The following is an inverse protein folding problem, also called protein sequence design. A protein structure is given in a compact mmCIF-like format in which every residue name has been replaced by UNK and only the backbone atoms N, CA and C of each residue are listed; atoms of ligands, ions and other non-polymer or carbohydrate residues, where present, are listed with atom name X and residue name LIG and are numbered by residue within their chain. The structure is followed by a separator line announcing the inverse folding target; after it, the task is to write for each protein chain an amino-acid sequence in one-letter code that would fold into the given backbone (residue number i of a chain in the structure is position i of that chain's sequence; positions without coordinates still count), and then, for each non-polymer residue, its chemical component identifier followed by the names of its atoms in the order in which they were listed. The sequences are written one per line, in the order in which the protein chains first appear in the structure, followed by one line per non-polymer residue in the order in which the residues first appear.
data_IF_613883579597
#
_entry.id   IF_613883579597
#
_cell.length_a   1.000
_cell.length_b   1.000
_cell.length_c   1.000
_cell.angle_alpha   90.00
_cell.angle_beta   90.00
_cell.angle_gamma   90.00
#
_symmetry.space_group_name_H-M   'P 1'
#
loop_
_entity.id
_entity.type
_entity.pdbx_description
1 polymer ?
#
# COMPACT_ATOMS: atom_id res chain seq x y z
N UNK A 1 -3.22 54.68 -12.06
CA UNK A 1 -2.55 54.16 -11.36
C UNK A 1 -2.87 53.20 -10.11
N UNK A 2 -3.06 51.88 -10.08
CA UNK A 2 -2.51 50.71 -9.79
C UNK A 2 -3.17 50.51 -8.42
N UNK A 3 -3.96 48.96 -8.11
CA UNK A 3 -4.47 47.76 -9.46
C UNK A 3 -5.22 47.12 -8.13
N UNK A 4 -5.78 46.20 -9.11
CA UNK A 4 -6.80 44.82 -8.56
C UNK A 4 -5.73 44.10 -7.64
N UNK A 5 -6.56 43.99 -6.69
CA UNK A 5 -5.85 42.44 -5.57
C UNK A 5 -6.84 41.65 -6.22
N UNK A 6 -6.02 40.53 -6.86
CA UNK A 6 -5.95 38.99 -7.23
C UNK A 6 -5.64 38.24 -5.96
N UNK A 7 -6.38 37.62 -5.35
CA UNK A 7 -6.42 36.90 -4.11
C UNK A 7 -5.98 35.63 -5.26
N UNK A 8 -5.34 34.71 -5.41
CA UNK A 8 -4.72 33.77 -5.36
C UNK A 8 -4.78 32.83 -4.53
N UNK A 9 -5.75 31.92 -4.50
CA UNK A 9 -6.05 30.73 -4.14
C UNK A 9 -5.90 29.58 -4.09
N UNK A 10 -4.72 29.47 -3.95
CA UNK A 10 -3.82 28.23 -4.50
C UNK A 10 -4.79 26.87 -3.99
N UNK A 11 -5.28 26.86 -4.79
CA UNK A 11 -6.11 24.98 -4.65
C UNK A 11 -4.67 24.10 -3.90
N UNK A 12 -4.71 24.19 -2.02
CA UNK A 12 -3.68 22.94 -1.76
C UNK A 12 -4.57 21.73 -2.41
N UNK A 13 -4.52 20.75 -3.22
CA UNK A 13 -4.63 20.03 -3.38
C UNK A 13 -4.54 18.70 -2.31
N UNK A 14 -5.57 18.59 -1.69
CA UNK A 14 -5.97 17.57 -0.64
C UNK A 14 -5.29 15.92 -1.26
N UNK A 15 -4.34 15.94 -0.24
CA UNK A 15 -2.91 14.78 -0.81
C UNK A 15 -4.09 13.59 -0.15
N UNK A 16 -4.28 12.74 -1.48
CA UNK A 16 -5.41 11.13 -1.16
C UNK A 16 -4.16 9.88 -1.37
N UNK A 17 -4.80 9.31 -0.30
CA UNK A 17 -3.64 7.45 -0.16
C UNK A 17 -3.04 7.43 -1.36
N UNK A 18 -4.05 7.46 -2.44
CA UNK A 18 -3.08 6.74 -3.65
C UNK A 18 -2.02 7.84 -4.51
N UNK A 19 -2.54 8.87 -3.90
CA UNK A 19 -1.14 10.10 -5.09
C UNK A 19 -0.08 10.12 -4.28
N UNK A 20 -0.21 9.69 -2.30
CA UNK A 20 1.18 9.67 -2.09
C UNK A 20 1.63 8.17 -1.91
N UNK A 21 1.17 7.19 -2.01
CA UNK A 21 1.11 5.57 -2.30
C UNK A 21 1.89 5.97 -3.75
N UNK A 22 1.68 6.44 -4.72
CA UNK A 22 1.93 6.50 -5.98
C UNK A 22 3.49 7.67 -6.05
N UNK A 23 3.70 8.17 -5.46
CA UNK A 23 4.47 9.05 -5.49
C UNK A 23 5.44 8.20 -4.64
N UNK A 24 5.51 7.96 -4.03
CA UNK A 24 6.60 6.59 -3.04
C UNK A 24 7.15 5.29 -3.89
N UNK A 25 6.15 4.89 -4.51
CA UNK A 25 6.22 4.18 -5.20
C UNK A 25 7.34 4.25 -6.74
N UNK A 26 6.88 5.64 -6.58
CA UNK A 26 7.63 6.13 -7.98
C UNK A 26 9.21 6.34 -7.75
N UNK A 27 9.62 7.21 -6.39
CA UNK A 27 10.60 7.40 -6.16
C UNK A 27 11.29 6.14 -5.56
N UNK A 28 10.78 4.96 -4.91
CA UNK A 28 10.95 3.43 -4.75
C UNK A 28 11.63 3.85 -6.01
N UNK A 29 11.05 3.31 -7.22
CA UNK A 29 11.76 2.46 -7.97
C UNK A 29 13.08 3.78 -8.78
N UNK A 30 12.65 5.26 -8.93
CA UNK A 30 13.18 6.02 -9.72
C UNK A 30 14.59 6.87 -9.02
N UNK A 31 14.86 6.38 -7.57
CA UNK A 31 15.38 7.96 -6.77
C UNK A 31 15.62 7.32 -6.10
N UNK A 32 15.20 6.24 -5.05
CA UNK A 32 15.91 5.90 -3.76
C UNK A 32 17.45 4.98 -4.17
N UNK A 33 18.53 4.93 -3.61
CA UNK A 33 19.29 4.66 -3.34
C UNK A 33 18.98 3.14 -3.38
N UNK A 34 19.73 2.14 -3.65
CA UNK A 34 19.73 0.51 -3.59
C UNK A 34 19.74 0.39 -2.07
N UNK A 35 20.60 1.36 -1.40
CA UNK A 35 21.20 0.95 0.25
C UNK A 35 19.81 1.22 0.83
N UNK A 36 19.05 2.59 0.36
CA UNK A 36 17.69 3.19 0.93
C UNK A 36 16.75 2.16 1.22
N UNK A 37 16.57 0.93 -0.17
CA UNK A 37 15.70 0.14 -0.35
C UNK A 37 15.83 -0.87 0.15
N UNK A 38 17.38 -1.34 0.25
CA UNK A 38 18.22 -2.45 0.79
C UNK A 38 17.20 -2.48 2.75
N UNK A 39 17.85 -1.13 3.14
CA UNK A 39 17.25 -1.53 4.70
C UNK A 39 15.46 -1.07 4.68
N UNK A 40 15.29 -0.52 3.87
CA UNK A 40 13.38 -0.35 4.05
C UNK A 40 12.80 -1.89 3.97
N UNK A 41 13.69 -2.77 3.59
CA UNK A 41 13.36 -4.18 3.03
C UNK A 41 13.43 -4.81 4.18
N UNK A 42 14.33 -4.93 5.02
CA UNK A 42 15.14 -5.08 6.14
C UNK A 42 14.52 -4.69 7.48
N UNK A 43 13.70 -3.36 7.49
CA UNK A 43 13.48 -2.62 8.51
C UNK A 43 12.26 -3.72 9.54
N UNK A 44 12.38 -3.21 10.90
CA UNK A 44 11.71 -3.84 11.88
C UNK A 44 10.76 -2.94 11.69
N UNK A 45 9.32 -3.28 11.33
CA UNK A 45 8.10 -1.95 11.01
C UNK A 45 7.87 -2.10 12.76
N UNK A 46 7.84 -3.14 14.05
CA UNK A 46 7.54 -2.93 15.23
C UNK A 46 8.60 -1.49 15.81
N UNK A 47 9.99 -1.59 15.55
CA UNK A 47 11.15 -0.88 15.51
C UNK A 47 11.73 0.49 14.40
N UNK A 48 10.63 1.42 14.06
CA UNK A 48 10.57 1.96 12.89
C UNK A 48 11.87 2.85 12.84
N UNK A 49 13.20 2.55 13.32
CA UNK A 49 14.30 4.03 13.82
C UNK A 49 15.00 3.81 12.43
N UNK A 50 15.48 3.01 11.57
CA UNK A 50 16.05 3.09 9.78
C UNK A 50 16.15 4.17 9.43
N UNK A 51 17.20 5.22 9.17
CA UNK A 51 17.00 6.72 8.25
C UNK A 51 16.52 6.27 7.39
N UNK A 52 16.66 5.29 6.33
CA UNK A 52 15.68 5.60 4.93
C UNK A 52 13.84 5.57 5.24
N UNK A 53 13.63 5.00 6.46
CA UNK A 53 12.04 4.79 7.19
C UNK A 53 11.73 6.04 6.91
N UNK A 54 12.51 7.48 8.01
CA UNK A 54 12.36 8.45 8.51
C UNK A 54 12.47 9.31 6.90
N UNK A 55 13.53 9.24 6.14
CA UNK A 55 13.87 9.79 5.03
C UNK A 55 12.61 9.75 4.29
N UNK A 56 12.02 8.80 3.77
CA UNK A 56 10.43 8.66 2.74
C UNK A 56 9.41 9.03 3.77
N UNK A 57 8.99 9.04 5.11
CA UNK A 57 7.93 9.57 5.87
C UNK A 57 7.86 11.24 5.60
N UNK A 58 9.07 11.76 6.11
CA UNK A 58 9.16 13.23 5.84
C UNK A 58 9.54 13.72 4.87
N UNK A 59 9.63 13.12 3.70
CA UNK A 59 9.50 13.79 2.20
C UNK A 59 8.09 13.41 1.19
N UNK A 60 7.83 12.54 1.68
CA UNK A 60 6.23 11.72 0.94
C UNK A 60 4.54 12.08 1.26
N UNK A 61 5.16 11.60 2.95
CA UNK A 61 3.76 11.76 3.85
C UNK A 61 3.60 13.01 4.56
N UNK A 62 2.12 13.37 4.43
CA UNK A 62 1.91 14.43 4.95
C UNK A 62 2.29 14.44 6.41
N UNK A 63 2.41 15.16 6.98
CA UNK A 63 2.99 15.34 9.06
C UNK A 63 1.41 14.76 9.09
N UNK A 64 0.25 15.22 9.33
CA UNK A 64 -0.69 15.55 9.77
C UNK A 64 -1.23 13.79 9.39
N UNK A 65 -0.68 12.79 8.95
CA UNK A 65 -0.87 11.47 8.71
C UNK A 65 0.22 10.68 9.58
N UNK A 66 1.14 11.02 10.31
CA UNK A 66 1.80 10.12 11.05
C UNK A 66 1.26 10.98 12.33
N UNK A 67 1.58 12.42 12.52
CA UNK A 67 1.24 13.12 14.06
C UNK A 67 0.16 12.94 14.55
N UNK A 68 -0.19 13.41 15.93
CA UNK A 68 -1.23 13.62 16.51
C UNK A 68 -1.22 12.28 17.24
N UNK A 69 -2.30 11.95 18.41
CA UNK A 69 -2.65 10.78 19.17
C UNK A 69 -2.26 9.63 18.22
N UNK A 70 -1.57 8.61 18.77
CA UNK A 70 -1.34 7.40 18.13
C UNK A 70 -0.29 7.15 17.09
N UNK A 71 0.58 8.26 17.38
CA UNK A 71 1.61 8.67 16.70
C UNK A 71 2.60 7.24 16.15
N UNK A 72 3.55 6.75 17.30
CA UNK A 72 3.78 5.37 16.96
C UNK A 72 3.36 4.36 16.48
N UNK A 73 1.50 4.54 16.65
CA UNK A 73 1.16 3.14 15.87
C UNK A 73 0.78 3.39 14.19
N UNK A 74 0.68 4.90 14.23
CA UNK A 74 0.42 5.05 12.81
C UNK A 74 2.25 5.22 11.89
N UNK A 75 3.26 5.81 12.69
CA UNK A 75 4.29 4.90 12.17
C UNK A 75 5.05 3.51 11.74
N UNK A 76 4.39 2.67 12.72
CA UNK A 76 4.65 1.03 12.48
C UNK A 76 3.91 1.06 11.49
N UNK A 77 2.38 1.39 11.33
CA UNK A 77 1.25 1.03 10.12
C UNK A 77 2.37 1.31 8.69
N UNK A 78 3.07 2.79 8.44
CA UNK A 78 3.46 2.92 7.36
C UNK A 78 5.09 2.17 7.47
N UNK A 79 5.58 2.12 8.81
CA UNK A 79 6.80 0.59 8.29
C UNK A 79 6.57 -0.07 7.84
N UNK A 80 5.27 -0.56 7.77
CA UNK A 80 4.35 -2.24 7.25
C UNK A 80 4.35 -1.94 6.00
N UNK A 81 4.12 -0.87 5.58
CA UNK A 81 3.56 -0.61 4.06
C UNK A 81 4.90 -0.28 3.42
N UNK A 82 5.58 0.44 3.77
CA UNK A 82 6.76 0.84 3.25
C UNK A 82 8.40 -0.26 2.98
N UNK A 83 7.85 -1.24 4.28
CA UNK A 83 8.95 -2.61 3.88
C UNK A 83 7.96 -3.28 2.90
N UNK A 84 6.57 -3.27 2.71
CA UNK A 84 6.23 -4.07 1.61
C UNK A 84 6.74 -3.31 0.07
N UNK A 85 6.63 -2.14 0.36
CA UNK A 85 6.66 -1.52 -1.51
C UNK A 85 7.83 -1.36 -1.58
N UNK A 86 8.67 -1.98 -0.23
CA UNK A 86 10.38 -1.76 -0.99
C UNK A 86 10.52 -3.36 -1.63
N UNK A 87 10.16 -4.38 -0.97
CA UNK A 87 10.27 -5.64 -1.51
C UNK A 87 9.55 -6.11 -2.87
N UNK A 88 8.94 -5.15 -3.03
CA UNK A 88 7.72 -5.20 -4.43
C UNK A 88 8.21 -3.93 -5.49
N UNK A 89 9.39 -2.77 -4.64
CA UNK A 89 9.60 -2.14 -5.61
C UNK A 89 10.08 -2.09 -7.64
N UNK A 90 9.34 -1.17 -8.09
CA UNK A 90 8.55 -1.28 -9.62
C UNK A 90 7.23 -2.61 -9.72
N UNK A 91 6.73 -3.21 -9.06
CA UNK A 91 5.99 -3.48 -9.16
C UNK A 91 4.59 -2.82 -8.62
N UNK A 92 4.27 -1.59 -8.30
CA UNK A 92 3.41 -0.69 -7.95
C UNK A 92 2.29 -0.44 -9.57
N UNK A 93 1.11 -0.74 -9.51
CA UNK A 93 0.39 -0.13 -10.39
C UNK A 93 -1.12 0.07 -10.09
N UNK A 94 -1.23 1.50 -10.29
CA UNK A 94 -3.11 1.82 -9.71
C UNK A 94 -4.14 1.39 -11.08
N UNK A 95 -3.28 0.92 -12.30
CA UNK A 95 -4.73 0.04 -12.84
C UNK A 95 -4.59 -1.56 -12.33
N UNK A 96 -3.94 -2.18 -11.55
CA UNK A 96 -3.89 -3.22 -11.20
C UNK A 96 -4.64 -3.66 -9.61
N UNK A 97 -5.73 -4.43 -9.84
CA UNK A 97 -6.51 -4.13 -8.14
C UNK A 97 -5.73 -5.11 -7.81
N UNK A 98 -5.38 -5.11 -6.05
CA UNK A 98 -5.18 -5.94 -4.96
C UNK A 98 -5.62 -7.62 -5.23
N UNK A 99 -7.27 -7.61 -5.62
CA UNK A 99 -7.51 -8.62 -5.80
C UNK A 99 -7.06 -9.57 -6.30
N UNK A 100 -7.36 -8.96 -8.05
CA UNK A 100 -7.00 -9.37 -9.28
C UNK A 100 -5.75 -9.69 -9.30
N UNK A 101 -4.65 -9.20 -9.14
CA UNK A 101 -3.60 -9.38 -8.73
C UNK A 101 -3.15 -10.27 -8.42
N UNK A 102 -3.49 -10.98 -6.87
CA UNK A 102 -3.38 -12.38 -6.12
C UNK A 102 -4.10 -13.11 -6.96
N UNK A 103 -5.11 -13.22 -6.91
CA UNK A 103 -5.79 -14.39 -8.28
C UNK A 103 -5.14 -14.93 -9.58
N UNK A 104 -4.34 -13.71 -10.47
CA UNK A 104 -3.65 -13.80 -11.49
C UNK A 104 -2.36 -14.43 -10.91
N UNK A 105 -1.67 -14.31 -9.85
CA UNK A 105 -0.23 -14.61 -9.27
C UNK A 105 -0.62 -15.93 -8.56
N UNK A 106 -1.43 -16.95 -8.32
CA UNK A 106 -1.99 -17.95 -7.83
C UNK A 106 -1.91 -17.96 -6.67
N UNK A 107 -2.29 -16.93 -5.84
CA UNK A 107 -2.51 -16.63 -4.30
C UNK A 107 -3.56 -17.26 -4.35
N UNK A 108 -3.92 -18.69 -2.76
CA UNK A 108 -4.91 -19.66 -2.82
C UNK A 108 -5.70 -18.99 -2.38
N UNK A 109 -7.22 -19.64 -2.07
CA UNK A 109 -8.20 -18.74 -1.45
C UNK A 109 -8.35 -19.13 -0.10
N UNK A 110 -7.17 -20.15 0.51
CA UNK A 110 -7.03 -20.01 1.89
C UNK A 110 -6.44 -19.00 2.44
N UNK A 111 -5.72 -18.29 1.77
CA UNK A 111 -4.80 -17.23 1.91
C UNK A 111 -4.97 -15.91 1.98
N UNK A 112 -6.16 -16.26 1.02
CA UNK A 112 -7.04 -14.95 0.59
C UNK A 112 -7.81 -14.57 2.01
N UNK A 113 -8.56 -15.60 2.48
CA UNK A 113 -9.80 -15.26 3.24
C UNK A 113 -8.77 -14.92 4.37
N UNK A 114 -7.52 -15.58 4.69
CA UNK A 114 -6.91 -15.32 6.15
C UNK A 114 -6.63 -13.82 5.94
N UNK A 115 -6.20 -13.16 4.77
CA UNK A 115 -5.73 -11.98 4.73
C UNK A 115 -6.74 -10.87 4.82
N UNK A 116 -8.25 -10.85 3.93
CA UNK A 116 -9.34 -10.49 4.50
C UNK A 116 -9.96 -10.40 5.86
N UNK A 117 -9.89 -11.37 6.61
CA UNK A 117 -10.13 -11.58 7.93
C UNK A 117 -8.98 -10.86 8.58
N UNK A 118 -7.64 -10.90 8.80
CA UNK A 118 -7.06 -9.96 9.33
C UNK A 118 -7.09 -8.84 10.10
N UNK A 119 -6.81 -8.39 11.09
CA UNK A 119 -6.61 -7.28 12.05
C UNK A 119 -5.34 -7.36 12.38
N UNK A 120 -5.32 -6.07 12.91
CA UNK A 120 -4.11 -5.33 14.17
C UNK A 120 -2.71 -6.32 13.64
N UNK A 121 -1.72 -6.79 14.59
CA UNK A 121 -0.45 -7.14 14.17
C UNK A 121 -0.78 -8.74 13.36
N UNK A 122 -1.90 -8.99 13.15
CA UNK A 122 -2.04 -10.15 12.42
C UNK A 122 -2.29 -10.01 10.03
N UNK A 123 -2.35 -8.54 10.45
CA UNK A 123 -3.08 -7.98 9.13
C UNK A 123 -1.28 -7.81 8.52
N UNK A 124 -0.49 -7.05 9.17
CA UNK A 124 0.58 -6.89 9.20
C UNK A 124 1.62 -8.25 8.87
N UNK A 125 1.41 -9.04 9.08
CA UNK A 125 2.32 -10.56 9.06
C UNK A 125 1.89 -10.87 7.36
N UNK A 126 0.20 -11.08 7.52
CA UNK A 126 -0.35 -11.37 5.95
C UNK A 126 0.31 -10.74 4.92
N UNK A 127 0.53 -8.64 4.98
CA UNK A 127 0.77 -8.28 4.08
C UNK A 127 2.58 -8.39 3.77
N UNK A 128 3.21 -8.85 4.98
CA UNK A 128 4.43 -9.35 4.59
C UNK A 128 4.60 -10.33 3.87
N UNK A 129 3.86 -11.22 3.97
CA UNK A 129 3.41 -13.10 3.54
C UNK A 129 3.40 -12.36 1.89
N UNK A 130 2.19 -11.29 1.84
CA UNK A 130 1.72 -11.15 0.68
C UNK A 130 3.12 -10.63 -0.63
N UNK A 131 3.77 -9.72 0.37
CA UNK A 131 4.40 -9.08 -0.25
C UNK A 131 5.49 -9.90 -0.93
N UNK A 132 6.29 -10.08 0.01
CA UNK A 132 7.04 -11.63 -0.68
C UNK A 132 6.75 -12.56 -1.94
N UNK A 133 5.47 -13.06 -1.78
CA UNK A 133 4.72 -13.91 -3.14
C UNK A 133 5.02 -12.74 -4.08
N UNK A 134 3.73 -11.73 -3.95
CA UNK A 134 4.49 -11.14 -5.25
C UNK A 134 5.34 -10.62 -6.25
N UNK A 135 6.49 -10.48 -5.11
CA UNK A 135 7.95 -9.87 -5.61
C UNK A 135 8.37 -11.50 -5.97
N UNK A 136 8.12 -12.76 -5.65
CA UNK A 136 8.46 -14.00 -6.40
C UNK A 136 8.08 -14.23 -7.89
N UNK A 137 6.83 -13.97 -7.99
CA UNK A 137 6.25 -13.38 -8.97
C UNK A 137 6.14 -12.60 -9.95
N UNK A 138 6.87 -11.81 -9.73
CA UNK A 138 6.95 -10.02 -10.23
C UNK A 138 5.55 -10.13 -10.52
N UNK A 139 4.44 -10.10 -9.96
CA UNK A 139 2.90 -9.66 -10.46
C UNK A 139 2.99 -8.36 -9.30
N UNK A 140 2.31 -7.14 -10.44
CA UNK A 140 2.18 -6.15 -10.07
C UNK A 140 0.94 -5.90 -9.21
N UNK A 141 0.72 -5.00 -8.61
CA UNK A 141 -0.20 -4.98 -7.57
C UNK A 141 -0.69 -3.18 -7.24
N UNK A 142 -1.94 -2.87 -7.06
CA UNK A 142 -2.63 -1.65 -6.24
C UNK A 142 -1.90 -1.38 -5.13
N UNK A 143 -1.09 -1.13 -4.55
CA UNK A 143 -0.37 -0.85 -3.16
C UNK A 143 -1.48 0.03 -2.28
N UNK A 144 -2.16 0.99 -2.86
CA UNK A 144 -3.21 1.61 -2.39
C UNK A 144 -4.12 0.80 -1.45
N UNK A 145 -4.33 -0.36 -2.25
CA UNK A 145 -5.34 -1.20 -1.83
C UNK A 145 -5.25 -1.68 -0.45
N UNK A 146 -3.57 -1.71 -0.31
CA UNK A 146 -3.10 -2.75 1.12
C UNK A 146 -3.09 -1.68 2.14
N UNK A 147 -2.34 -0.37 1.75
CA UNK A 147 -2.47 1.00 2.56
C UNK A 147 -3.69 0.89 3.24
N UNK A 148 -4.67 1.19 2.77
CA UNK A 148 -6.25 1.12 2.91
C UNK A 148 -6.95 -0.33 3.87
N UNK A 149 -6.47 -1.36 3.38
CA UNK A 149 -6.56 -2.38 4.44
C UNK A 149 -5.51 -1.91 5.85
N UNK A 150 -4.81 -1.60 5.84
CA UNK A 150 -3.81 -0.80 6.89
C UNK A 150 -4.31 -0.19 7.93
N UNK A 151 -4.84 0.91 7.40
CA UNK A 151 -4.79 2.75 7.76
C UNK A 151 -6.89 2.42 8.48
N UNK A 152 -7.52 1.87 7.60
CA UNK A 152 -8.45 1.53 8.01
C UNK A 152 -9.05 0.14 7.72
N UNK A 153 -9.03 0.09 9.19
CA UNK A 153 -9.67 -1.89 9.92
C UNK A 153 -10.95 -1.79 10.16
N UNK A 154 -11.89 -0.91 10.38
CA UNK A 154 -12.97 -0.75 11.26
C UNK A 154 -14.05 0.05 10.63
N UNK A 155 -15.08 -0.47 10.72
CA UNK A 155 -16.47 0.16 10.24
C UNK A 155 -16.98 0.27 9.37
N UNK A 156 -17.54 0.35 8.67
CA UNK A 156 -18.32 -0.11 7.22
C UNK A 156 -17.38 -0.02 5.98
N UNK A 157 -16.74 1.09 6.03
CA UNK A 157 -16.33 1.44 4.67
C UNK A 157 -14.85 0.89 4.49
N UNK A 158 -13.73 -0.22 5.90
CA UNK A 158 -13.29 -1.06 5.93
C UNK A 158 -14.02 -2.22 5.01
N UNK A 159 -15.23 -2.16 5.62
CA UNK A 159 -15.78 -4.03 5.64
C UNK A 159 -16.26 -3.80 3.85
N UNK A 160 -16.36 -2.35 3.21
CA UNK A 160 -16.94 -2.14 1.66
C UNK A 160 -15.63 -2.54 0.68
N UNK A 161 -14.29 -1.92 1.39
CA UNK A 161 -12.76 -2.34 0.70
C UNK A 161 -12.54 -3.68 1.07
N UNK A 162 -13.26 -4.27 1.63
CA UNK A 162 -12.61 -5.91 1.59
C UNK A 162 -13.16 -6.54 0.61
N UNK A 163 -14.60 -6.10 0.71
CA UNK A 163 -15.44 -6.90 -0.27
C UNK A 163 -15.42 -6.49 -1.54
N UNK A 164 -14.48 -5.17 -1.97
CA UNK A 164 -14.55 -4.62 -3.31
C UNK A 164 -12.88 -5.93 -3.47
N UNK A 165 -12.30 -5.98 -2.87
CA UNK A 165 -10.86 -6.72 -3.01
C UNK A 165 -11.37 -8.35 -3.34
N UNK A 166 -12.20 -8.86 -2.60
CA UNK A 166 -12.89 -9.60 -2.76
C UNK A 166 -13.63 -10.03 -4.19
N UNK A 167 -14.20 -9.64 -4.84
CA UNK A 167 -14.96 -9.34 -5.80
C UNK A 167 -13.95 -9.28 -7.14
N UNK A 168 -13.34 -8.23 -7.00
CA UNK A 168 -11.83 -8.66 -7.80
C UNK A 168 -11.48 -9.81 -7.77
N UNK A 169 -11.08 -10.36 -6.88
CA UNK A 169 -10.42 -11.91 -6.91
C UNK A 169 -11.01 -12.70 -7.29
N UNK A 170 -12.48 -13.18 -6.74
CA UNK A 170 -13.37 -14.21 -7.09
C UNK A 170 -13.79 -14.31 -8.48
N UNK A 171 -14.08 -13.12 -9.13
CA UNK A 171 -14.23 -12.46 -10.99
C UNK A 171 -12.86 -13.24 -11.40
N UNK A 172 -11.42 -12.70 -10.89
CA UNK A 172 -10.55 -13.19 -11.58
C UNK A 172 -10.84 -14.98 -11.58
N UNK A 173 -10.46 -15.42 -10.71
CA UNK A 173 -10.56 -17.15 -10.62
C UNK A 173 -11.94 -17.17 -11.31
N UNK A 174 -13.01 -16.51 -11.56
CA UNK A 174 -13.98 -17.65 -11.95
C UNK A 174 -13.90 -17.27 -13.83
N UNK A 175 -13.06 -16.46 -14.02
CA UNK A 175 -12.80 -15.85 -15.54
C UNK A 175 -11.64 -17.20 -16.23
N UNK A 176 -10.02 -17.40 -15.05
CA UNK A 176 -9.76 -18.30 -15.37
C UNK A 176 -9.74 -19.65 -15.52
N UNK A 177 -10.93 -20.32 -14.70
CA UNK A 177 -11.91 -21.37 -14.47
C UNK A 177 -12.45 -21.65 -16.10
N UNK A 178 -13.03 -21.00 -16.72
CA UNK A 178 -13.48 -20.55 -17.10
C UNK A 178 -13.00 -21.50 -19.01
N UNK A 179 -11.91 -20.14 -19.16
CA UNK A 179 -10.85 -20.30 -19.87
C UNK A 179 -9.81 -21.22 -19.97
N UNK A 180 -10.22 -22.02 -19.02
CA UNK A 180 -9.50 -23.26 -18.78
C UNK A 180 -10.00 -24.69 -19.21
N UNK A 181 -11.76 -24.63 -19.24
CA UNK A 181 -12.40 -25.66 -19.09
C UNK A 181 -12.72 -25.39 -20.87
N UNK A 182 -11.77 -24.67 -21.49
CA UNK A 182 -12.60 -24.35 -22.85
C UNK A 182 -11.52 -24.69 -24.21
#
# INVERSE_FOLDING_TARGET
MTMPQVSNETTTTESTIHSVVGKIAYAMENHLSNRDLAQLRRALPAEPYTPALWKVLLTYVPPSWTGGSKQDEKERLWAHLLQGMAMTAGLHSQGTPLGWALAQAGWSELRFVRLMQARGDGLAKEIRRLASFLSSKSQTADWSDIAQLLFNQEGERAERHRRHIARNYYQALYRQEKDSSN
#
